data_IF_822996255147
#
_entry.id   IF_822996255147
#
_cell.length_a   1.000
_cell.length_b   1.000
_cell.length_c   1.000
_cell.angle_alpha   90.00
_cell.angle_beta   90.00
_cell.angle_gamma   90.00
#
_symmetry.space_group_name_H-M   'P 1'
#
loop_
_entity.id
_entity.type
_entity.pdbx_description
1 polymer ?
#
# COMPACT_ATOMS: atom_id res chain seq x y z
N UNK A 1 22.18 23.33 23.00
CA UNK A 1 22.28 21.65 22.98
C UNK A 1 21.87 21.07 22.42
N UNK A 2 21.95 21.14 20.76
CA UNK A 2 20.58 20.70 19.58
C UNK A 2 20.83 18.95 19.84
N UNK A 3 19.87 18.22 20.45
CA UNK A 3 19.77 16.73 20.76
C UNK A 3 19.12 16.45 18.82
N UNK A 4 19.89 16.40 17.93
CA UNK A 4 19.58 15.96 17.03
C UNK A 4 20.20 14.48 16.43
N UNK A 5 19.76 14.01 17.50
CA UNK A 5 20.04 12.13 17.26
C UNK A 5 18.72 11.13 17.21
N UNK A 6 18.74 10.40 16.32
CA UNK A 6 18.40 9.00 15.71
C UNK A 6 16.87 9.72 14.49
N UNK A 7 17.54 9.57 13.41
CA UNK A 7 16.90 9.00 12.25
C UNK A 7 17.99 8.79 11.10
N UNK A 8 18.81 7.97 11.62
CA UNK A 8 19.64 7.74 10.67
C UNK A 8 18.99 6.16 9.86
N UNK A 9 17.71 6.34 9.49
CA UNK A 9 17.44 4.78 9.07
C UNK A 9 17.72 5.21 7.28
N UNK A 10 18.77 4.62 6.88
CA UNK A 10 19.66 4.94 5.41
C UNK A 10 18.68 5.05 4.07
N UNK A 11 19.02 6.09 3.99
CA UNK A 11 18.41 7.14 2.85
C UNK A 11 18.86 6.12 1.05
N UNK A 12 19.12 4.92 1.50
CA UNK A 12 19.91 4.07 0.37
C UNK A 12 19.02 4.12 -0.78
N UNK A 13 18.85 4.74 -1.78
CA UNK A 13 18.03 4.54 -3.42
C UNK A 13 18.02 3.27 -3.66
N UNK A 14 16.89 2.79 -4.39
CA UNK A 14 16.66 0.94 -5.06
C UNK A 14 17.93 1.36 -5.97
N UNK A 15 18.47 2.39 -6.75
CA UNK A 15 19.89 2.16 -7.63
C UNK A 15 21.30 1.68 -7.59
N UNK A 16 21.06 2.59 -5.76
CA UNK A 16 22.45 2.57 -4.73
C UNK A 16 22.01 0.92 -4.43
N UNK A 17 21.23 0.32 -3.75
CA UNK A 17 21.14 -1.21 -3.56
C UNK A 17 21.21 -1.90 -4.46
N UNK A 18 20.98 -1.86 -6.08
CA UNK A 18 21.26 -2.48 -7.32
C UNK A 18 22.41 -2.62 -7.64
N UNK A 19 23.19 -1.35 -7.32
CA UNK A 19 24.43 -1.13 -7.94
C UNK A 19 25.61 -2.20 -6.63
N UNK A 20 25.37 -1.89 -5.47
CA UNK A 20 25.93 -2.29 -4.31
C UNK A 20 25.56 -4.09 -4.18
N UNK A 21 24.62 -4.84 -4.76
CA UNK A 21 24.32 -6.11 -4.52
C UNK A 21 24.29 -6.63 -6.18
N UNK A 22 24.29 -6.36 -7.09
CA UNK A 22 24.19 -6.47 -8.87
C UNK A 22 24.62 -8.51 -8.39
N UNK A 23 25.85 -8.46 -8.38
CA UNK A 23 26.66 -10.14 -8.19
C UNK A 23 25.40 -10.50 -7.23
N UNK A 24 24.82 -10.27 -5.87
CA UNK A 24 24.20 -10.94 -5.05
C UNK A 24 22.49 -11.06 -5.96
N UNK A 25 22.31 -10.35 -6.50
CA UNK A 25 20.80 -9.89 -7.25
C UNK A 25 20.62 -11.18 -8.62
N UNK A 26 21.71 -11.35 -9.23
CA UNK A 26 22.29 -12.07 -10.28
C UNK A 26 21.90 -13.49 -9.46
N UNK A 27 23.22 -13.60 -8.89
CA UNK A 27 23.43 -15.15 -8.85
C UNK A 27 22.17 -15.74 -7.75
N UNK A 28 21.38 -14.94 -7.40
CA UNK A 28 20.13 -15.47 -6.30
C UNK A 28 19.14 -15.62 -7.50
N UNK A 29 19.06 -15.01 -8.82
CA UNK A 29 17.58 -14.97 -9.87
C UNK A 29 18.63 -15.92 -10.67
N UNK A 30 19.58 -16.48 -10.46
CA UNK A 30 20.28 -17.87 -11.03
C UNK A 30 19.61 -19.08 -10.39
N UNK A 31 19.73 -18.91 -9.21
CA UNK A 31 19.30 -19.80 -7.80
C UNK A 31 17.86 -20.28 -8.04
N UNK A 32 17.19 -18.99 -7.88
CA UNK A 32 15.47 -19.67 -8.34
C UNK A 32 15.33 -20.23 -9.40
N UNK A 33 15.94 -19.50 -10.87
CA UNK A 33 15.57 -20.61 -11.98
C UNK A 33 15.92 -22.01 -11.46
N UNK A 34 16.95 -22.56 -10.87
CA UNK A 34 17.44 -23.81 -10.74
C UNK A 34 16.45 -24.51 -10.06
N UNK A 35 16.37 -23.71 -8.39
CA UNK A 35 15.39 -24.70 -7.40
C UNK A 35 13.87 -24.79 -8.27
N UNK A 36 13.18 -23.63 -8.69
CA UNK A 36 11.70 -23.87 -9.39
C UNK A 36 12.27 -25.27 -10.43
N UNK A 37 13.22 -25.11 -11.82
CA UNK A 37 13.39 -26.33 -12.19
C UNK A 37 13.25 -27.64 -11.98
N UNK A 38 14.13 -27.53 -10.40
CA UNK A 38 14.28 -28.95 -9.57
C UNK A 38 12.85 -29.38 -9.01
N UNK A 39 11.95 -28.29 -8.52
CA UNK A 39 10.70 -28.52 -7.46
C UNK A 39 11.42 -28.40 -6.65
N UNK A 40 12.05 -27.60 -6.19
CA UNK A 40 12.71 -27.57 -4.71
C UNK A 40 11.49 -26.53 -3.91
N UNK A 41 10.55 -25.65 -4.46
CA UNK A 41 9.79 -24.93 -3.99
C UNK A 41 8.63 -25.51 -3.66
N UNK A 42 8.19 -24.97 -2.47
CA UNK A 42 6.75 -25.27 -1.26
C UNK A 42 5.17 -25.36 -2.40
N UNK A 43 4.85 -26.65 -2.13
CA UNK A 43 3.49 -26.58 -2.60
C UNK A 43 2.19 -25.59 -1.62
N UNK A 44 1.49 -25.47 -2.54
CA UNK A 44 -0.20 -24.84 -2.03
C UNK A 44 -0.34 -25.20 -0.65
N UNK A 45 -0.19 -26.54 -0.60
CA UNK A 45 -0.83 -27.23 0.25
C UNK A 45 0.15 -26.80 1.06
N UNK A 46 1.88 -26.97 1.55
CA UNK A 46 2.25 -26.50 2.39
C UNK A 46 2.70 -24.74 3.06
N UNK A 47 2.03 -24.29 1.97
CA UNK A 47 2.32 -22.74 2.18
C UNK A 47 0.85 -22.19 2.74
N UNK A 48 -0.22 -23.22 3.32
CA UNK A 48 -1.64 -22.75 3.33
C UNK A 48 -1.27 -22.63 5.51
N UNK A 49 -1.36 -21.63 5.52
CA UNK A 49 -1.25 -21.82 7.44
C UNK A 49 -2.32 -22.32 8.35
N UNK A 50 -1.20 -23.17 8.90
CA UNK A 50 -2.25 -24.11 10.28
C UNK A 50 -2.53 -23.05 11.59
N UNK A 51 -3.93 -23.02 11.36
CA UNK A 51 -4.52 -22.35 12.02
C UNK A 51 -5.37 -20.71 12.27
N UNK A 52 -6.05 -20.65 10.87
CA UNK A 52 -6.74 -19.57 10.56
C UNK A 52 -7.17 -18.86 8.99
N UNK A 53 -8.47 -18.33 9.14
CA UNK A 53 -9.03 -17.51 8.04
C UNK A 53 -7.91 -16.41 7.69
N UNK A 54 -6.96 -16.63 7.84
CA UNK A 54 -6.03 -15.56 7.58
C UNK A 54 -5.38 -15.18 6.18
N UNK A 55 -5.85 -14.19 5.23
CA UNK A 55 -5.59 -13.76 4.19
C UNK A 55 -4.35 -14.61 3.28
N UNK A 56 -4.62 -14.92 2.03
CA UNK A 56 -3.90 -16.08 1.79
C UNK A 56 -2.85 -14.98 0.78
N UNK A 57 -1.33 -15.44 0.98
CA UNK A 57 -0.73 -15.09 0.51
C UNK A 57 -0.23 -14.68 -0.93
N UNK A 58 0.12 -13.66 -1.63
CA UNK A 58 0.39 -13.35 -3.40
C UNK A 58 1.47 -13.98 -3.13
N UNK A 59 1.68 -13.64 -5.17
CA UNK A 59 3.15 -14.70 -5.65
C UNK A 59 4.19 -13.57 -5.32
N UNK A 60 3.81 -12.26 -5.13
CA UNK A 60 5.29 -11.19 -4.76
C UNK A 60 5.59 -11.53 -3.62
N UNK A 61 4.91 -11.90 -2.33
CA UNK A 61 5.42 -12.44 -1.03
C UNK A 61 5.49 -13.49 -1.17
N UNK A 62 4.70 -14.63 -1.98
CA UNK A 62 5.42 -15.74 -2.12
C UNK A 62 6.66 -15.94 -2.64
N UNK A 63 6.97 -15.02 -3.76
CA UNK A 63 8.51 -15.09 -4.54
C UNK A 63 9.51 -14.45 -3.34
N UNK A 64 9.53 -13.57 -2.80
CA UNK A 64 9.78 -13.32 -1.97
C UNK A 64 9.91 -13.44 -0.67
N UNK A 65 9.69 -14.69 -0.24
CA UNK A 65 9.49 -15.56 1.01
C UNK A 65 10.77 -16.54 0.57
N UNK A 66 10.72 -16.71 -0.48
CA UNK A 66 11.46 -17.83 -1.49
C UNK A 66 12.87 -17.58 -1.49
N UNK A 67 12.88 -16.31 -2.13
CA UNK A 67 14.10 -15.58 -2.44
C UNK A 67 15.11 -15.99 -1.01
N UNK A 68 14.25 -15.36 0.24
CA UNK A 68 15.07 -15.15 1.42
C UNK A 68 15.39 -16.52 2.00
N UNK A 69 14.44 -17.70 1.88
CA UNK A 69 14.55 -18.96 2.67
C UNK A 69 15.64 -19.48 1.59
N UNK A 70 14.66 -19.83 0.78
CA UNK A 70 15.62 -21.35 -0.05
C UNK A 70 16.69 -20.71 -1.46
N UNK A 71 16.58 -19.40 -1.51
CA UNK A 71 17.84 -18.96 -2.31
C UNK A 71 18.45 -18.36 -2.36
N UNK A 72 18.99 -18.17 -0.58
CA UNK A 72 19.89 -17.76 0.19
C UNK A 72 20.01 -16.10 0.39
N UNK A 73 18.83 -15.39 -0.32
CA UNK A 73 19.37 -13.63 -0.35
C UNK A 73 19.30 -13.38 0.94
N UNK A 74 19.04 -13.75 2.21
CA UNK A 74 19.10 -13.30 3.30
C UNK A 74 20.95 -13.80 3.72
N UNK A 75 21.35 -14.69 3.66
CA UNK A 75 22.53 -14.77 3.94
C UNK A 75 23.48 -14.47 3.28
N UNK A 76 22.91 -13.99 1.61
CA UNK A 76 24.31 -13.04 1.66
C UNK A 76 24.29 -11.83 1.57
N UNK A 77 22.90 -10.97 1.96
CA UNK A 77 22.82 -9.76 2.29
C UNK A 77 23.50 -9.85 4.03
N UNK A 78 23.62 -10.59 4.45
CA UNK A 78 24.16 -10.91 6.14
C UNK A 78 25.72 -11.06 5.54
N UNK A 79 26.25 -11.40 4.95
CA UNK A 79 27.79 -11.27 4.50
C UNK A 79 28.01 -10.43 4.41
N UNK A 80 27.22 -8.95 3.60
CA UNK A 80 27.91 -7.64 3.10
C UNK A 80 27.43 -6.84 4.38
N UNK A 81 26.70 -6.69 5.41
CA UNK A 81 25.65 -5.91 5.90
C UNK A 81 25.98 -6.27 7.58
N UNK A 82 26.46 -7.71 8.00
CA UNK A 82 26.32 -8.50 8.99
C UNK A 82 24.58 -8.57 9.73
N UNK A 83 24.94 -9.19 10.61
CA UNK A 83 23.14 -9.22 11.42
C UNK A 83 22.77 -8.48 12.29
N UNK A 84 21.58 -7.37 11.68
CA UNK A 84 20.83 -5.77 12.46
C UNK A 84 19.42 -6.35 11.56
N UNK A 85 18.50 -5.59 12.21
CA UNK A 85 17.35 -4.92 11.64
C UNK A 85 17.20 -4.39 10.33
N UNK A 86 18.07 -3.80 9.73
CA UNK A 86 18.14 -2.97 8.16
C UNK A 86 18.63 -4.29 7.55
N UNK A 87 19.60 -5.71 8.20
CA UNK A 87 19.83 -6.28 6.68
C UNK A 87 18.54 -6.88 6.34
N UNK A 88 17.37 -7.14 7.57
CA UNK A 88 15.95 -7.84 6.76
C UNK A 88 15.35 -6.92 5.59
N UNK A 89 15.49 -5.37 6.28
CA UNK A 89 15.07 -4.43 5.33
C UNK A 89 15.61 -4.07 3.94
N UNK A 90 16.85 -4.29 3.82
CA UNK A 90 17.58 -4.91 3.12
C UNK A 90 16.89 -5.67 1.85
N UNK A 91 17.37 -6.39 2.42
CA UNK A 91 17.19 -8.17 2.36
C UNK A 91 15.27 -8.28 1.01
N UNK A 92 14.54 -7.42 2.03
CA UNK A 92 12.64 -7.45 1.42
C UNK A 92 12.94 -6.49 0.53
N UNK A 93 13.66 -5.23 0.43
CA UNK A 93 13.92 -4.44 -1.05
C UNK A 93 14.63 -4.88 -1.77
N UNK A 94 15.73 -5.69 -1.60
CA UNK A 94 15.93 -6.80 -3.30
C UNK A 94 15.09 -7.60 -3.15
N UNK A 95 14.67 -8.13 -2.55
CA UNK A 95 13.72 -9.35 -3.17
C UNK A 95 12.38 -8.03 -3.38
N UNK A 96 11.66 -7.43 -3.29
CA UNK A 96 11.06 -6.38 -4.16
C UNK A 96 11.71 -6.10 -5.79
N UNK A 97 12.33 -5.49 -5.41
CA UNK A 97 13.57 -5.80 -6.42
C UNK A 97 13.44 -6.49 -7.68
N UNK A 98 14.00 -7.64 -7.58
CA UNK A 98 14.23 -8.65 -8.15
C UNK A 98 12.36 -9.06 -8.60
N UNK A 99 11.85 -8.89 -7.84
CA UNK A 99 10.11 -8.91 -8.55
C UNK A 99 9.95 -8.58 -9.44
N UNK A 100 10.51 -6.89 -9.72
CA UNK A 100 10.03 -5.94 -10.58
C UNK A 100 11.04 -6.06 -11.53
N UNK A 101 12.10 -6.69 -11.75
CA UNK A 101 13.04 -7.29 -12.68
C UNK A 101 12.40 -8.09 -13.46
N UNK A 102 11.53 -9.15 -13.13
CA UNK A 102 11.27 -10.16 -13.90
C UNK A 102 9.88 -9.55 -14.83
N UNK A 103 9.72 -9.98 -16.12
CA UNK A 103 9.05 -9.09 -16.93
C UNK A 103 6.87 -10.21 -16.64
N UNK A 104 6.06 -9.80 -17.34
CA UNK A 104 4.96 -10.68 -16.85
C UNK A 104 4.99 -11.97 -17.20
N UNK A 105 5.84 -12.03 -18.23
CA UNK A 105 6.34 -13.10 -19.32
C UNK A 105 7.25 -14.15 -18.74
N UNK A 106 7.99 -13.95 -17.85
CA UNK A 106 9.60 -14.53 -17.23
C UNK A 106 8.32 -15.76 -16.67
N UNK A 107 8.95 -17.32 -16.75
CA UNK A 107 8.95 -18.54 -16.08
C UNK A 107 8.28 -18.43 -14.78
N UNK A 108 9.60 -17.72 -14.02
CA UNK A 108 9.32 -17.89 -12.41
C UNK A 108 8.68 -16.64 -12.04
N UNK A 109 7.88 -15.78 -12.59
CA UNK A 109 7.28 -15.27 -12.46
C UNK A 109 5.54 -15.96 -12.49
N UNK A 110 5.58 -16.60 -13.60
CA UNK A 110 3.99 -17.17 -13.95
C UNK A 110 4.31 -18.27 -13.00
N UNK A 111 5.60 -19.19 -12.55
CA UNK A 111 5.35 -20.37 -11.65
C UNK A 111 4.79 -19.19 -10.05
N UNK A 112 4.84 -18.40 -9.66
CA UNK A 112 4.49 -17.58 -8.52
C UNK A 112 3.31 -17.12 -8.66
N UNK A 113 2.83 -16.77 -9.73
CA UNK A 113 1.48 -15.97 -10.15
C UNK A 113 0.42 -17.59 -10.11
N UNK A 114 1.13 -18.85 -10.87
CA UNK A 114 0.20 -19.79 -10.55
C UNK A 114 0.10 -20.55 -9.25
N UNK A 115 1.34 -20.16 -8.66
CA UNK A 115 0.99 -20.85 -7.13
C UNK A 115 0.31 -20.35 -6.26
N UNK A 116 0.21 -19.00 -6.62
CA UNK A 116 -0.57 -18.00 -5.52
C UNK A 116 -2.08 -18.19 -5.86
N UNK A 117 -2.69 -18.48 -7.06
CA UNK A 117 -3.75 -18.88 -7.56
C UNK A 117 -3.89 -20.34 -7.17
N UNK A 118 -3.81 -20.67 -6.82
CA UNK A 118 -3.66 -22.46 -6.64
C UNK A 118 -3.80 -22.15 -5.04
N UNK A 119 -2.80 -21.47 -4.69
CA UNK A 119 -2.91 -21.55 -2.77
C UNK A 119 -4.83 -20.65 -2.40
N UNK A 120 -4.79 -20.38 -3.22
CA UNK A 120 -6.27 -18.69 -3.05
C UNK A 120 -7.33 -20.15 -3.33
N UNK A 121 -7.11 -21.15 -4.56
CA UNK A 121 -8.49 -22.12 -4.45
C UNK A 121 -8.61 -23.01 -3.35
N UNK A 122 -7.25 -23.53 -3.05
CA UNK A 122 -7.60 -23.94 -1.75
C UNK A 122 -8.01 -23.27 -0.82
N UNK A 123 -7.70 -22.57 0.03
CA UNK A 123 -8.12 -21.32 0.69
C UNK A 123 -9.50 -21.44 0.57
N UNK A 124 -10.14 -21.13 -0.41
CA UNK A 124 -11.56 -20.70 -0.40
C UNK A 124 -12.16 -22.03 -0.32
N UNK A 125 -11.43 -23.24 -0.66
CA UNK A 125 -12.33 -24.47 -0.49
C UNK A 125 -12.13 -24.91 1.32
N UNK A 126 -11.11 -24.55 2.07
CA UNK A 126 -10.77 -24.92 3.32
C UNK A 126 -11.94 -23.68 3.97
N UNK A 127 -11.84 -22.41 3.52
CA UNK A 127 -12.69 -21.47 4.14
C UNK A 127 -13.89 -20.73 3.78
N UNK A 128 -14.55 -21.69 3.19
CA UNK A 128 -15.89 -21.55 1.77
C UNK A 128 -16.11 -19.70 2.57
N UNK A 129 -16.45 -19.67 4.34
CA UNK A 129 -17.31 -18.53 4.44
C UNK A 129 -16.70 -17.25 5.13
N UNK A 130 -14.79 -17.43 4.48
CA UNK A 130 -14.17 -16.23 4.82
C UNK A 130 -14.43 -15.17 3.84
N UNK A 131 -14.41 -13.78 4.80
CA UNK A 131 -14.39 -12.51 4.06
C UNK A 131 -13.14 -11.71 4.41
N UNK A 132 -12.32 -11.26 3.55
CA UNK A 132 -11.52 -10.06 3.95
C UNK A 132 -11.95 -8.74 4.59
N UNK A 133 -12.06 -8.71 5.97
CA UNK A 133 -12.73 -7.61 6.86
C UNK A 133 -11.03 -6.73 6.59
N UNK A 134 -11.73 -5.40 6.23
CA UNK A 134 -10.54 -4.10 6.32
C UNK A 134 -11.15 -3.21 7.82
N UNK A 135 -9.83 -3.50 8.98
CA UNK A 135 -10.42 -2.65 9.88
C UNK A 135 -9.84 -1.07 9.61
N UNK A 136 -10.62 -0.46 9.63
CA UNK A 136 -10.19 0.80 9.78
C UNK A 136 -9.35 1.29 10.70
N UNK A 137 -7.98 1.78 11.01
CA UNK A 137 -7.38 2.21 11.95
C UNK A 137 -7.94 2.86 12.72
N UNK A 138 -8.40 3.65 13.87
CA UNK A 138 -8.85 4.51 14.46
C UNK A 138 -7.74 4.86 14.64
N UNK A 139 -7.64 6.38 14.37
CA UNK A 139 -6.52 7.32 14.06
C UNK A 139 -6.32 7.75 15.99
N UNK A 140 -5.08 7.46 16.50
CA UNK A 140 -4.92 7.76 17.71
C UNK A 140 -4.70 9.03 17.85
N UNK A 141 -5.76 9.79 18.63
CA UNK A 141 -5.73 11.34 19.19
C UNK A 141 -5.18 11.66 19.60
N UNK A 142 -3.78 11.87 19.23
CA UNK A 142 -2.61 12.64 19.80
C UNK A 142 -3.80 13.43 20.98
N UNK A 143 -4.03 13.59 21.99
CA UNK A 143 -3.99 14.16 23.53
C UNK A 143 -2.82 15.03 23.37
N UNK A 144 -2.16 16.36 22.80
CA UNK A 144 -1.29 17.48 23.17
C UNK A 144 -1.74 17.72 25.16
N UNK A 145 -1.03 17.24 25.81
CA UNK A 145 -0.85 18.23 27.01
C UNK A 145 -0.32 19.03 26.88
N UNK A 146 -1.32 20.35 27.03
CA UNK A 146 -1.12 21.37 27.06
C UNK A 146 -0.55 21.72 28.41
N UNK A 147 0.49 22.28 28.91
CA UNK A 147 1.14 22.77 30.01
C UNK A 147 1.08 24.07 29.91
N UNK A 148 0.02 24.28 30.78
CA UNK A 148 -0.56 25.86 31.28
C UNK A 148 1.41 26.69 31.30
N UNK A 149 1.72 27.45 31.10
CA UNK A 149 2.90 28.58 31.76
C UNK A 149 1.57 29.29 31.92
N UNK A 150 1.63 29.60 33.63
CA UNK A 150 1.27 30.46 34.05
C UNK A 150 2.40 31.65 33.62
N UNK A 151 2.29 32.65 33.21
CA UNK A 151 3.03 34.02 32.60
C UNK A 151 1.93 34.73 34.00
N UNK A 152 3.17 35.22 34.68
CA UNK A 152 2.43 36.32 35.82
C UNK A 152 2.76 37.48 35.61
N UNK A 153 1.63 37.99 35.52
CA UNK A 153 1.46 39.76 35.15
C UNK A 153 2.26 40.41 35.53
N UNK A 154 3.04 41.35 34.18
CA UNK A 154 4.03 42.64 34.47
C UNK A 154 3.50 43.25 33.17
N UNK A 155 2.94 44.79 33.29
CA UNK A 155 1.90 45.66 33.00
C UNK A 155 2.97 46.32 32.11
N UNK A 156 2.32 45.80 30.04
CA UNK A 156 2.53 46.67 29.26
C UNK A 156 1.29 47.65 28.46
N UNK A 157 1.43 49.14 28.75
CA UNK A 157 0.45 50.04 28.54
C UNK A 157 -0.11 49.90 27.01
N UNK A 158 -1.44 49.66 26.38
CA UNK A 158 -1.24 50.27 24.87
C UNK A 158 -2.68 51.23 25.27
N UNK A 159 -2.78 52.13 24.65
CA UNK A 159 -3.65 53.39 24.89
C UNK A 159 -4.46 53.25 23.93
N UNK A 160 -5.65 53.46 24.71
CA UNK A 160 -7.25 53.84 24.11
C UNK A 160 -7.11 54.69 22.87
N UNK A 161 -7.80 54.96 22.23
CA UNK A 161 -8.62 56.01 21.36
C UNK A 161 -10.03 55.39 21.12
N UNK A 162 -11.19 55.63 21.61
CA UNK A 162 -12.37 55.97 21.84
C UNK A 162 -12.66 57.42 21.39
N UNK A 163 -13.26 57.39 19.78
CA UNK A 163 -14.25 58.43 20.20
C UNK A 163 -15.45 57.73 19.27
N UNK A 164 -16.66 57.82 19.83
CA UNK A 164 -18.04 57.44 19.82
C UNK A 164 -18.46 58.82 18.44
N UNK A 165 -19.83 58.15 18.17
CA UNK A 165 -21.19 58.54 17.97
C UNK A 165 -22.08 57.82 17.54
N UNK A 166 -23.01 57.44 17.94
CA UNK A 166 -24.41 56.92 17.38
C UNK A 166 -25.26 58.20 16.86
N UNK A 167 -26.48 57.83 16.00
CA UNK A 167 -27.55 57.79 16.64
C UNK A 167 -28.40 56.58 15.79
N UNK A 168 -29.26 55.75 16.59
CA UNK A 168 -30.65 55.02 16.50
C UNK A 168 -31.92 55.98 16.59
N UNK A 169 -32.44 55.73 15.43
CA UNK A 169 -33.79 55.93 15.61
C UNK A 169 -34.64 55.40 13.82
N UNK A 170 -35.54 54.49 14.56
CA UNK A 170 -36.62 54.47 13.96
C UNK A 170 -37.01 53.71 12.46
N UNK A 171 -37.41 52.15 12.25
CA UNK A 171 -38.48 51.95 11.39
C UNK A 171 -39.41 52.43 10.80
N UNK A 172 -39.26 51.75 9.09
CA UNK A 172 -40.04 52.20 8.28
C UNK A 172 -39.88 50.83 7.26
N UNK A 173 -40.64 49.85 7.13
CA UNK A 173 -41.71 49.08 6.24
C UNK A 173 -40.88 49.13 5.00
N UNK A 174 -40.26 48.36 3.92
CA UNK A 174 -40.30 47.95 3.20
C UNK A 174 -39.14 46.94 2.16
N UNK A 175 -39.89 45.75 2.08
CA UNK A 175 -38.71 44.89 1.12
C UNK A 175 -38.14 45.20 -0.09
N UNK A 176 -37.40 44.45 -0.75
CA UNK A 176 -37.32 43.98 -1.95
C UNK A 176 -36.89 42.55 -2.30
N UNK A 177 -37.74 41.78 -2.81
CA UNK A 177 -37.65 40.78 -3.22
C UNK A 177 -36.01 40.34 -4.19
N UNK A 178 -35.83 39.17 -3.86
CA UNK A 178 -34.47 38.92 -4.84
C UNK A 178 -35.36 37.51 -5.27
N UNK A 179 -35.58 37.96 -6.67
CA UNK A 179 -36.27 36.68 -7.46
C UNK A 179 -34.94 36.63 -8.91
N UNK A 180 -34.39 35.50 -8.82
CA UNK A 180 -33.56 34.79 -9.71
C UNK A 180 -33.36 33.39 -9.92
N UNK A 181 -33.04 32.65 -10.88
CA UNK A 181 -34.47 31.35 -11.11
C UNK A 181 -33.64 30.23 -10.68
N UNK A 182 -34.62 29.04 -9.83
CA UNK A 182 -34.36 27.21 -10.72
C UNK A 182 -33.90 27.09 -11.52
N UNK A 183 -32.65 26.34 -11.45
CA UNK A 183 -32.69 25.02 -12.79
C UNK A 183 -33.43 24.10 -12.56
N UNK A 184 -34.55 23.94 -13.93
CA UNK A 184 -35.13 22.68 -13.71
C UNK A 184 -34.76 21.38 -13.75
N UNK A 185 -35.32 20.45 -13.26
CA UNK A 185 -35.05 19.07 -13.42
C UNK A 185 -35.32 18.24 -14.88
N UNK A 186 -34.77 18.20 -15.62
CA UNK A 186 -35.25 17.75 -16.82
C UNK A 186 -34.70 15.82 -16.15
N UNK A 187 -35.42 14.74 -15.97
CA UNK A 187 -35.23 13.33 -16.34
C UNK A 187 -35.03 13.19 -17.69
N UNK A 188 -34.28 12.11 -17.96
CA UNK A 188 -34.50 10.82 -18.85
C UNK A 188 -34.28 9.68 -17.82
N UNK A 189 -35.45 8.60 -18.18
CA UNK A 189 -35.59 7.13 -17.93
C UNK A 189 -34.19 6.58 -18.31
N UNK A 190 -33.08 6.02 -17.95
CA UNK A 190 -32.58 5.54 -17.94
C UNK A 190 -32.99 3.74 -17.52
N UNK A 191 -33.51 2.99 -18.62
CA UNK A 191 -33.37 1.21 -18.74
C UNK A 191 -31.76 1.04 -17.78
N UNK A 192 -32.21 0.51 -16.80
CA UNK A 192 -31.28 -0.37 -16.15
C UNK A 192 -30.60 -1.42 -16.84
N UNK A 193 -29.51 -1.57 -17.33
CA UNK A 193 -28.59 -2.82 -17.44
C UNK A 193 -27.97 -2.73 -16.66
N UNK A 194 -27.78 -3.90 -15.86
CA UNK A 194 -26.68 -4.63 -14.69
C UNK A 194 -25.58 -4.41 -15.30
N UNK A 195 -25.18 -3.64 -15.07
CA UNK A 195 -23.21 -3.24 -14.99
C UNK A 195 -23.00 -3.56 -13.88
N UNK A 196 -22.43 -4.88 -12.94
CA UNK A 196 -21.45 -5.52 -12.37
C UNK A 196 -20.28 -4.79 -12.18
N UNK A 197 -19.70 -3.83 -11.60
CA UNK A 197 -18.64 -3.38 -11.28
C UNK A 197 -17.45 -4.56 -11.70
N UNK A 198 -16.67 -4.25 -12.19
CA UNK A 198 -15.59 -4.77 -12.94
C UNK A 198 -14.32 -4.29 -12.20
N UNK A 199 -13.57 -4.85 -11.65
CA UNK A 199 -12.44 -4.79 -10.96
C UNK A 199 -11.37 -4.51 -12.00
N UNK A 200 -10.78 -3.61 -11.54
CA UNK A 200 -9.51 -2.67 -12.54
C UNK A 200 -8.42 -3.72 -13.04
N UNK A 201 -8.23 -5.29 -13.13
CA UNK A 201 -7.23 -6.02 -13.38
C UNK A 201 -8.19 -6.86 -14.66
N UNK A 202 -8.81 -6.71 -15.33
CA UNK A 202 -9.62 -7.94 -16.43
C UNK A 202 -9.68 -7.62 -17.54
N UNK A 203 -8.97 -6.25 -18.19
CA UNK A 203 -8.06 -5.87 -19.87
C UNK A 203 -7.34 -6.55 -20.01
N UNK A 204 -6.95 -7.96 -19.73
CA UNK A 204 -5.99 -8.46 -20.71
C UNK A 204 -6.34 -9.78 -21.16
N UNK A 205 -6.88 -10.57 -21.02
CA UNK A 205 -7.54 -11.94 -21.48
C UNK A 205 -8.84 -12.15 -22.64
N UNK A 206 -8.51 -11.17 -23.59
CA UNK A 206 -9.85 -11.08 -24.55
C UNK A 206 -9.49 -10.67 -26.39
N UNK A 207 -8.11 -11.30 -26.35
CA UNK A 207 -7.46 -11.12 -27.96
C UNK A 207 -7.07 -12.71 -27.60
N UNK A 208 -7.26 -13.33 -28.27
CA UNK A 208 -6.42 -14.24 -28.97
C UNK A 208 -7.49 -15.77 -28.71
N UNK A 209 -8.50 -15.63 -29.24
CA UNK A 209 -9.19 -17.14 -29.37
C UNK A 209 -9.89 -16.99 -30.90
N UNK A 210 -9.18 -16.88 -31.91
CA UNK A 210 -9.68 -16.86 -33.29
C UNK A 210 -8.58 -16.75 -34.66
N UNK A 211 -7.95 -17.46 -34.11
CA UNK A 211 -7.53 -18.50 -35.71
C UNK A 211 -6.86 -19.88 -35.00
N UNK A 212 -7.97 -20.91 -35.20
CA UNK A 212 -7.57 -21.95 -35.60
C UNK A 212 -8.59 -22.86 -36.30
N UNK A 213 -8.97 -22.44 -37.35
CA UNK A 213 -10.29 -23.45 -38.14
C UNK A 213 -9.87 -22.74 -39.76
N UNK A 214 -9.29 -24.09 -40.49
CA UNK A 214 -9.25 -23.88 -41.80
C UNK A 214 -7.33 -23.72 -41.88
#
# INVERSE_FOLDING_TARGET
MTRAIKKACSNESNEDLIKKYEKVLNDVQDTLTITISKGQTPTANELLIKGGSKKPTNSSILCINHLIKTCGLMDEVRKIEGTSKRTMQITRRLGGILWKRMDCHDPNKLFFNKLAQELKEIHKLKFPYYKQTTRKSTLRQYRFKHVNEIITDDHIHIMNDHQMIQPNITNINIAPQYFLPQPQQFSPQLTQQYFSHLSPYQYEILYFSDVNNL
#
